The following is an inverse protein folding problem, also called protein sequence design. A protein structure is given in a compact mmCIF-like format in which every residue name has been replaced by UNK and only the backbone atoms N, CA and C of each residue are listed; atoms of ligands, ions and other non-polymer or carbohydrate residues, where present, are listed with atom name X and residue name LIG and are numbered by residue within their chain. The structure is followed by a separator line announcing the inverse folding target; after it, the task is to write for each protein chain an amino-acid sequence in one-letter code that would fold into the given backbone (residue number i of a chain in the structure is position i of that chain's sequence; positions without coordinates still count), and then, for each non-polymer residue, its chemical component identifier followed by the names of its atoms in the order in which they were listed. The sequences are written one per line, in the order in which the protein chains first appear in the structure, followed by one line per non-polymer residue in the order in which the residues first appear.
data_IF_136311705503
#
_entry.id   IF_136311705503
#
_cell.length_a   1.000
_cell.length_b   1.000
_cell.length_c   1.000
_cell.angle_alpha   90.00
_cell.angle_beta   90.00
_cell.angle_gamma   90.00
#
_symmetry.space_group_name_H-M   'P 1'
#
loop_
_entity.id
_entity.type
_entity.pdbx_description
1 polymer ?
#
# COMPACT_ATOMS: atom_id res chain seq x y z
N UNK A 1 -35.27 13.50 61.58
CA UNK A 1 -34.98 14.74 60.49
C UNK A 1 -34.18 15.06 59.80
N UNK A 2 -32.84 14.00 59.42
CA UNK A 2 -31.80 14.21 58.07
C UNK A 2 -31.20 13.43 57.42
N UNK A 3 -31.96 14.33 56.28
CA UNK A 3 -32.46 13.52 54.97
C UNK A 3 -30.93 13.39 54.32
N UNK A 4 -30.12 12.41 54.01
CA UNK A 4 -29.03 11.97 53.37
C UNK A 4 -29.06 12.86 51.96
N UNK A 5 -27.87 13.16 51.37
CA UNK A 5 -27.78 13.68 50.00
C UNK A 5 -27.19 12.78 49.57
N UNK A 6 -27.78 12.59 48.71
CA UNK A 6 -27.91 11.24 47.49
C UNK A 6 -26.76 11.76 46.66
N UNK A 7 -25.81 10.85 46.99
CA UNK A 7 -24.86 10.96 46.39
C UNK A 7 -25.13 11.16 44.64
N UNK A 8 -24.67 11.80 44.02
CA UNK A 8 -24.78 12.35 42.52
C UNK A 8 -23.31 11.89 41.78
N UNK A 9 -23.81 10.71 41.42
CA UNK A 9 -23.24 9.80 40.79
C UNK A 9 -22.99 10.63 39.12
N UNK A 10 -22.39 10.91 39.06
CA UNK A 10 -21.91 12.34 37.51
C UNK A 10 -21.04 11.22 36.43
N UNK A 11 -21.87 10.49 35.54
CA UNK A 11 -21.32 9.31 34.65
C UNK A 11 -20.98 10.04 33.19
N UNK A 12 -20.87 11.61 33.26
CA UNK A 12 -20.53 12.04 31.52
C UNK A 12 -19.08 12.65 31.55
N UNK A 13 -18.63 12.84 32.54
CA UNK A 13 -17.17 12.94 32.99
C UNK A 13 -16.21 11.65 32.55
N UNK A 14 -16.74 10.64 32.46
CA UNK A 14 -15.53 9.57 31.48
C UNK A 14 -15.95 9.54 30.19
N UNK A 15 -17.43 9.83 29.71
CA UNK A 15 -17.89 9.73 28.35
C UNK A 15 -17.22 10.87 27.71
N UNK A 16 -17.10 12.06 28.40
CA UNK A 16 -16.65 13.20 27.58
C UNK A 16 -14.96 12.62 27.43
N UNK A 17 -14.03 11.71 28.75
CA UNK A 17 -13.09 11.71 28.24
C UNK A 17 -12.39 10.84 27.38
N UNK A 18 -13.58 9.76 27.31
CA UNK A 18 -13.49 8.82 26.51
C UNK A 18 -13.72 9.09 24.49
N UNK A 19 -14.64 10.54 24.63
CA UNK A 19 -14.98 11.23 23.44
C UNK A 19 -13.58 11.84 23.04
N UNK A 20 -12.92 12.56 23.78
CA UNK A 20 -11.85 13.41 23.16
C UNK A 20 -10.45 12.59 22.88
N UNK A 21 -10.38 11.57 23.49
CA UNK A 21 -9.61 10.38 23.12
C UNK A 21 -9.57 9.76 21.73
N UNK A 22 -10.66 9.49 21.23
CA UNK A 22 -11.37 9.13 20.06
C UNK A 22 -10.93 10.02 18.94
N UNK A 23 -10.78 11.31 19.17
CA UNK A 23 -10.38 12.60 18.31
C UNK A 23 -9.25 12.60 17.75
N UNK A 24 -7.89 12.07 18.80
CA UNK A 24 -6.68 12.21 18.50
C UNK A 24 -6.23 11.55 17.78
N UNK A 25 -7.25 10.26 16.63
CA UNK A 25 -6.53 9.61 16.28
C UNK A 25 -6.74 9.71 14.68
N UNK A 26 -7.36 10.74 14.21
CA UNK A 26 -7.42 11.04 12.74
C UNK A 26 -6.52 11.53 12.23
N UNK A 27 -5.26 10.52 11.61
CA UNK A 27 -4.49 10.68 10.49
C UNK A 27 -4.67 11.60 9.27
N UNK A 28 -4.96 12.22 8.49
CA UNK A 28 -5.04 12.84 7.11
C UNK A 28 -4.83 11.58 6.41
N UNK A 29 -5.69 10.52 5.78
CA UNK A 29 -5.42 9.80 4.64
C UNK A 29 -4.80 10.49 3.12
N UNK A 30 -3.60 10.43 3.08
CA UNK A 30 -3.74 10.98 1.79
C UNK A 30 -4.43 10.66 0.47
N UNK A 31 -5.10 11.41 -0.05
CA UNK A 31 -5.80 10.88 -1.18
C UNK A 31 -4.92 9.77 -2.40
N UNK A 32 -5.50 8.79 -2.23
CA UNK A 32 -4.46 7.89 -3.58
C UNK A 32 -4.10 8.78 -4.49
N UNK A 33 -2.86 8.82 -5.05
CA UNK A 33 -2.57 9.34 -6.12
C UNK A 33 -3.25 8.63 -6.99
N UNK A 34 -3.86 8.87 -8.48
CA UNK A 34 -3.40 8.22 -9.44
C UNK A 34 -2.48 7.16 -9.84
N UNK A 35 -3.10 5.79 -10.00
CA UNK A 35 -2.24 4.98 -10.85
C UNK A 35 -1.50 5.39 -11.89
N UNK A 36 -0.64 5.50 -12.88
CA UNK A 36 -0.22 5.36 -13.86
C UNK A 36 0.37 3.93 -14.58
N UNK A 37 -0.58 3.89 -15.66
CA UNK A 37 0.30 2.61 -16.51
C UNK A 37 0.73 2.71 -17.61
N UNK A 38 1.92 2.18 -17.60
CA UNK A 38 2.73 2.49 -19.26
C UNK A 38 3.45 1.07 -19.65
N UNK A 39 2.34 0.73 -20.73
CA UNK A 39 2.48 -0.52 -21.73
C UNK A 39 3.81 0.04 -22.56
N UNK A 40 4.93 -1.30 -22.30
CA UNK A 40 5.81 -1.41 -23.46
C UNK A 40 5.84 -1.99 -23.92
N UNK A 41 5.89 -2.53 -25.69
CA UNK A 41 5.55 -3.28 -26.56
C UNK A 41 7.24 -2.72 -27.32
N UNK A 42 7.74 -4.28 -27.52
CA UNK A 42 8.88 -4.16 -28.48
C UNK A 42 8.54 -5.12 -29.49
N UNK A 43 9.03 -4.77 -30.85
CA UNK A 43 9.01 -5.38 -32.03
C UNK A 43 10.10 -6.76 -32.41
N UNK A 44 9.56 -7.50 -32.51
CA UNK A 44 10.26 -9.22 -32.76
C UNK A 44 11.63 -9.44 -31.53
N UNK A 45 11.25 -8.69 -30.46
CA UNK A 45 11.83 -9.48 -29.35
C UNK A 45 11.62 -10.78 -29.14
N UNK A 46 12.67 -12.09 -28.80
CA UNK A 46 12.95 -13.59 -29.07
C UNK A 46 13.17 -13.63 -27.85
N UNK A 47 13.10 -14.79 -26.90
CA UNK A 47 13.02 -15.20 -25.75
C UNK A 47 14.42 -15.09 -24.97
N UNK A 48 15.16 -15.37 -26.25
CA UNK A 48 16.74 -15.17 -25.38
C UNK A 48 17.23 -14.18 -25.22
N UNK A 49 16.73 -12.85 -26.13
CA UNK A 49 17.15 -11.88 -26.10
C UNK A 49 17.28 -11.14 -24.70
N UNK A 50 17.05 -11.06 -23.70
CA UNK A 50 17.31 -10.42 -22.47
C UNK A 50 17.99 -11.43 -21.21
N UNK A 51 19.15 -10.81 -20.37
CA UNK A 51 19.82 -11.41 -19.43
C UNK A 51 18.70 -12.26 -18.54
N UNK A 52 17.56 -11.51 -18.41
CA UNK A 52 16.13 -11.74 -17.23
C UNK A 52 15.63 -13.20 -17.83
N UNK A 53 15.64 -13.95 -19.60
CA UNK A 53 15.52 -15.09 -19.54
C UNK A 53 16.58 -16.06 -20.18
N UNK A 54 17.63 -15.67 -19.64
CA UNK A 54 19.00 -16.43 -19.80
C UNK A 54 19.90 -16.14 -21.29
N UNK A 55 19.45 -15.02 -20.98
CA UNK A 55 20.24 -14.37 -22.60
C UNK A 55 22.41 -14.53 -21.93
N UNK A 56 22.92 -14.99 -22.75
CA UNK A 56 24.38 -14.57 -21.89
C UNK A 56 25.51 -13.81 -23.31
N UNK A 57 24.13 -13.24 -24.21
CA UNK A 57 25.41 -12.22 -25.48
C UNK A 57 24.58 -10.98 -24.85
N UNK A 58 23.42 -10.45 -24.24
CA UNK A 58 23.59 -9.28 -24.46
C UNK A 58 23.20 -8.79 -23.15
N UNK A 59 23.54 -7.36 -22.77
CA UNK A 59 23.43 -6.84 -21.02
C UNK A 59 22.19 -5.99 -21.26
N UNK A 60 21.12 -6.28 -20.36
CA UNK A 60 19.94 -5.65 -20.30
C UNK A 60 19.48 -5.05 -18.92
N UNK A 61 20.58 -4.43 -18.10
CA UNK A 61 20.28 -4.41 -16.97
C UNK A 61 19.20 -3.58 -16.60
N UNK A 62 18.53 -2.53 -16.80
CA UNK A 62 17.26 -2.70 -17.09
C UNK A 62 16.12 -3.23 -16.85
N UNK A 63 16.10 -4.28 -18.00
CA UNK A 63 14.90 -5.09 -18.46
C UNK A 63 15.07 -6.00 -16.60
N UNK A 64 16.09 -6.31 -16.52
CA UNK A 64 16.83 -7.47 -15.89
C UNK A 64 16.21 -6.70 -14.14
N UNK A 65 16.54 -5.27 -14.39
CA UNK A 65 16.23 -4.67 -13.01
C UNK A 65 14.39 -4.98 -12.82
N UNK A 66 13.76 -4.93 -13.67
CA UNK A 66 11.81 -4.71 -13.59
C UNK A 66 11.90 -5.95 -13.58
N UNK A 67 12.46 -6.75 -14.19
CA UNK A 67 12.28 -8.58 -14.07
C UNK A 67 12.31 -8.75 -12.66
N UNK A 68 13.17 -8.44 -11.94
CA UNK A 68 13.39 -8.49 -10.56
C UNK A 68 12.81 -8.19 -9.29
N UNK A 69 12.22 -6.71 -9.58
CA UNK A 69 11.55 -5.72 -8.75
C UNK A 69 10.23 -5.88 -8.61
N UNK A 70 9.63 -6.55 -9.81
CA UNK A 70 8.42 -6.80 -10.76
C UNK A 70 8.02 -8.44 -10.58
N UNK A 71 7.07 -9.20 -11.36
CA UNK A 71 6.62 -9.98 -11.79
C UNK A 71 7.25 -10.50 -13.66
N UNK A 72 7.64 -11.62 -13.58
CA UNK A 72 8.40 -11.86 -14.55
C UNK A 72 7.36 -13.45 -15.21
N UNK A 73 7.20 -13.60 -16.57
CA UNK A 73 6.31 -14.61 -16.84
C UNK A 73 7.01 -15.42 -17.74
N UNK A 74 7.24 -16.38 -17.16
CA UNK A 74 8.04 -17.38 -17.96
C UNK A 74 7.96 -18.66 -19.36
N UNK A 75 6.16 -18.57 -19.28
CA UNK A 75 5.51 -19.25 -20.22
C UNK A 75 4.72 -18.28 -20.96
N UNK A 76 5.06 -17.20 -22.13
CA UNK A 76 4.73 -16.48 -22.48
C UNK A 76 3.81 -16.94 -24.33
N UNK A 77 2.87 -17.04 -24.55
CA UNK A 77 2.54 -17.64 -26.07
C UNK A 77 1.74 -16.47 -27.01
N UNK A 78 2.40 -16.19 -28.02
CA UNK A 78 1.93 -15.50 -29.39
C UNK A 78 0.42 -16.17 -29.97
#
# INVERSE_FOLDING_TARGET
MASSPASLETPWLPTLLLASLAGACSAPVDAPRPLNVVMIVVDDLGWMDSAAYGSTFYDTPHIDRLASEGARFTQFYT
#
